data_IF_448602386307
#
_entry.id   IF_448602386307
#
_cell.length_a   1.000
_cell.length_b   1.000
_cell.length_c   1.000
_cell.angle_alpha   90.00
_cell.angle_beta   90.00
_cell.angle_gamma   90.00
#
_symmetry.space_group_name_H-M   'P 1'
#
loop_
_entity.id
_entity.type
_entity.pdbx_description
1 polymer ?
#
# COMPACT_ATOMS: atom_id res chain seq x y z
N UNK A 1 7.78 29.24 22.50
CA UNK A 1 8.67 28.10 22.12
C UNK A 1 8.06 28.89 19.98
N UNK A 2 8.50 29.03 19.11
CA UNK A 2 8.59 29.06 18.01
C UNK A 2 9.17 27.18 17.53
N UNK A 3 7.78 26.87 16.84
CA UNK A 3 8.45 25.29 15.89
C UNK A 3 9.51 26.07 14.61
N UNK A 4 10.67 25.88 15.17
CA UNK A 4 11.31 25.86 13.75
C UNK A 4 11.10 24.78 13.07
N UNK A 5 10.14 24.75 12.07
CA UNK A 5 10.55 23.65 11.02
C UNK A 5 11.83 23.46 10.65
N UNK A 6 12.16 22.36 11.83
CA UNK A 6 13.77 21.76 11.34
C UNK A 6 14.12 21.34 9.85
N UNK A 7 15.39 21.25 9.43
CA UNK A 7 15.34 20.80 7.87
C UNK A 7 15.40 19.30 7.76
N UNK A 8 15.37 18.41 8.72
CA UNK A 8 14.70 17.08 8.85
C UNK A 8 13.78 16.66 8.22
N UNK A 9 12.67 17.60 7.91
CA UNK A 9 11.10 16.85 7.24
C UNK A 9 11.17 16.98 5.75
N UNK A 10 12.80 17.22 5.28
CA UNK A 10 12.82 17.24 3.94
C UNK A 10 13.15 15.94 3.28
N UNK A 11 13.98 15.41 3.62
CA UNK A 11 14.23 14.04 3.56
C UNK A 11 13.02 12.97 2.98
N UNK A 12 12.12 13.12 4.24
CA UNK A 12 10.91 11.58 4.07
C UNK A 12 9.81 11.96 2.79
N UNK A 13 10.27 13.46 2.64
CA UNK A 13 8.95 14.19 1.73
C UNK A 13 9.56 13.60 -0.16
N UNK A 14 10.84 14.18 0.06
CA UNK A 14 11.70 13.75 -1.21
C UNK A 14 11.32 12.25 -1.09
N UNK A 15 11.92 11.30 -0.54
CA UNK A 15 11.99 9.99 -0.93
C UNK A 15 10.17 9.93 -1.08
N UNK A 16 9.30 9.92 -0.27
CA UNK A 16 7.49 9.67 -1.00
C UNK A 16 7.52 10.30 -2.42
N UNK A 17 7.84 11.60 -2.13
CA UNK A 17 7.39 12.20 -3.98
C UNK A 17 8.55 11.21 -5.17
N UNK A 18 9.90 10.46 -4.88
CA UNK A 18 10.80 9.97 -5.62
C UNK A 18 10.24 8.31 -5.55
N UNK A 19 9.93 7.90 -4.90
CA UNK A 19 9.41 6.81 -4.62
C UNK A 19 7.71 6.18 -4.57
N UNK A 20 7.47 7.03 -3.61
CA UNK A 20 5.80 6.91 -3.49
C UNK A 20 4.62 7.39 -4.86
N UNK A 21 5.40 8.24 -5.58
CA UNK A 21 4.20 8.34 -6.73
C UNK A 21 4.64 7.79 -7.95
N UNK A 22 5.81 7.41 -8.45
CA UNK A 22 6.17 6.45 -9.40
C UNK A 22 5.73 5.08 -9.04
N UNK A 23 5.27 4.85 -7.73
CA UNK A 23 4.74 3.52 -7.39
C UNK A 23 3.20 3.67 -7.03
N UNK A 24 3.23 4.63 -6.91
CA UNK A 24 1.14 4.62 -6.56
C UNK A 24 0.79 4.72 -8.56
N UNK A 25 1.54 5.48 -9.23
CA UNK A 25 1.57 5.29 -10.57
C UNK A 25 1.79 3.88 -11.82
N UNK A 26 2.61 3.18 -11.16
CA UNK A 26 2.76 2.07 -11.76
C UNK A 26 1.26 1.16 -10.83
N UNK A 27 0.61 1.32 -9.53
CA UNK A 27 -0.18 0.99 -8.79
C UNK A 27 -0.93 0.79 -9.75
N UNK A 28 -1.56 2.35 -9.96
CA UNK A 28 -2.85 2.22 -10.63
C UNK A 28 -2.81 1.55 -12.25
N UNK A 29 -1.75 1.60 -13.23
CA UNK A 29 -1.67 1.11 -14.17
C UNK A 29 -1.72 -0.16 -14.15
N UNK A 30 -1.21 -1.41 -12.96
CA UNK A 30 -1.12 -2.73 -12.94
C UNK A 30 -2.55 -2.97 -12.59
N UNK A 31 -3.36 -2.29 -11.62
CA UNK A 31 -4.66 -2.21 -11.62
C UNK A 31 -5.74 -2.07 -12.88
N UNK A 32 -5.52 -1.41 -13.09
CA UNK A 32 -6.31 -1.38 -14.77
C UNK A 32 -6.10 -2.29 -15.91
N UNK A 33 -4.67 -2.49 -16.09
CA UNK A 33 -4.26 -3.77 -16.61
C UNK A 33 -5.01 -4.99 -16.26
N UNK A 34 -5.06 -5.49 -14.73
CA UNK A 34 -5.44 -6.22 -14.23
C UNK A 34 -6.92 -6.88 -14.36
N UNK A 35 -7.82 -5.14 -14.35
CA UNK A 35 -9.21 -5.00 -14.94
C UNK A 35 -9.50 -5.45 -16.24
N UNK A 36 -8.85 -4.67 -17.11
CA UNK A 36 -8.94 -4.13 -18.58
C UNK A 36 -8.61 -5.78 -19.23
N UNK A 37 -7.73 -6.73 -18.72
CA UNK A 37 -7.03 -8.09 -19.19
C UNK A 37 -7.56 -9.27 -18.63
N UNK A 38 -8.41 -8.72 -17.28
CA UNK A 38 -8.83 -10.30 -16.75
C UNK A 38 -8.93 -11.21 -17.23
N UNK A 39 -9.66 -11.73 -17.87
CA UNK A 39 -10.04 -12.70 -19.20
C UNK A 39 -8.45 -13.35 -19.25
N UNK A 40 -7.45 -12.63 -19.63
CA UNK A 40 -6.09 -13.18 -20.02
C UNK A 40 -5.25 -13.96 -19.09
N UNK A 41 -5.59 -14.10 -17.49
CA UNK A 41 -5.15 -14.47 -16.14
C UNK A 41 -6.18 -15.41 -15.82
N UNK A 42 -5.60 -16.79 -15.75
CA UNK A 42 -5.92 -18.26 -15.65
C UNK A 42 -5.70 -18.48 -14.26
N UNK A 43 -4.76 -17.90 -13.97
CA UNK A 43 -4.25 -18.29 -12.39
C UNK A 43 -5.13 -18.58 -11.81
N UNK A 44 -5.33 -19.48 -9.99
CA UNK A 44 -6.26 -19.29 -9.33
C UNK A 44 -6.18 -17.72 -8.41
N UNK A 45 -4.95 -17.85 -8.25
CA UNK A 45 -4.89 -16.42 -7.42
C UNK A 45 -4.97 -14.84 -7.83
N UNK A 46 -4.87 -15.04 -9.62
CA UNK A 46 -5.39 -13.66 -10.39
C UNK A 46 -6.83 -13.64 -10.43
N UNK A 47 -7.65 -14.91 -10.30
CA UNK A 47 -8.92 -15.34 -10.16
C UNK A 47 -9.54 -14.57 -8.82
N UNK A 48 -8.92 -14.95 -7.91
CA UNK A 48 -9.36 -14.47 -6.52
C UNK A 48 -8.86 -13.08 -5.99
N UNK A 49 -7.83 -12.48 -6.59
CA UNK A 49 -7.39 -11.27 -6.30
C UNK A 49 -8.20 -10.47 -7.24
N UNK A 50 -8.73 -10.79 -8.52
CA UNK A 50 -9.64 -9.56 -9.32
C UNK A 50 -10.85 -9.48 -8.60
N UNK A 51 -11.33 -10.78 -8.33
CA UNK A 51 -12.59 -11.07 -7.46
C UNK A 51 -12.64 -9.99 -6.30
N UNK A 52 -11.81 -10.40 -5.52
CA UNK A 52 -11.67 -9.12 -4.20
C UNK A 52 -11.72 -8.39 -4.53
N UNK A 53 -10.95 -7.74 -5.82
CA UNK A 53 -10.62 -6.21 -6.21
C UNK A 53 -12.12 -5.93 -7.06
N UNK A 54 -12.59 -6.40 -7.17
CA UNK A 54 -13.86 -6.39 -8.03
C UNK A 54 -14.90 -5.89 -7.00
N UNK A 55 -14.88 -6.73 -6.21
CA UNK A 55 -15.91 -6.66 -5.12
C UNK A 55 -16.01 -5.98 -3.89
N UNK A 56 -14.74 -5.38 -3.97
CA UNK A 56 -14.11 -4.41 -2.85
C UNK A 56 -14.35 -2.98 -3.80
N UNK A 57 -14.53 -3.10 -5.15
CA UNK A 57 -14.33 -1.97 -5.82
C UNK A 57 -16.22 -1.51 -6.28
N UNK A 58 -16.50 -2.93 -6.60
CA UNK A 58 -18.03 -2.33 -7.15
C UNK A 58 -19.29 -1.71 -5.86
N UNK A 59 -18.17 -2.58 -4.68
CA UNK A 59 -19.75 -2.27 -3.63
C UNK A 59 -19.02 -1.50 -2.65
N UNK A 60 -17.89 -1.33 -2.46
CA UNK A 60 -17.56 -0.80 -1.08
C UNK A 60 -16.33 0.82 -1.79
N UNK A 61 -16.16 0.95 -2.91
CA UNK A 61 -15.49 1.92 -3.23
C UNK A 61 -16.09 3.34 -3.15
N UNK A 62 -17.73 3.63 -3.41
CA UNK A 62 -18.83 4.78 -3.02
C UNK A 62 -18.29 4.72 -1.37
N UNK A 63 -18.27 3.58 -0.60
CA UNK A 63 -17.94 3.61 0.82
C UNK A 63 -16.79 3.81 1.33
N UNK A 64 -15.80 3.43 0.53
CA UNK A 64 -14.34 3.63 0.70
C UNK A 64 -14.18 5.42 0.14
N UNK A 65 -14.69 5.67 -0.29
CA UNK A 65 -14.46 7.07 -0.49
C UNK A 65 -14.96 7.77 0.66
N UNK A 66 -16.22 7.34 0.36
CA UNK A 66 -16.89 8.53 1.87
C UNK A 66 -15.90 8.00 2.90
N UNK A 67 -15.95 6.95 3.26
CA UNK A 67 -14.96 6.47 4.56
C UNK A 67 -13.80 7.49 4.65
N UNK A 68 -12.81 7.33 4.05
CA UNK A 68 -11.32 7.69 3.37
C UNK A 68 -11.30 9.21 3.29
N UNK A 69 -12.37 9.95 2.30
CA UNK A 69 -12.27 10.80 2.46
C UNK A 69 -12.90 12.01 3.59
N UNK A 70 -14.78 11.13 3.72
CA UNK A 70 -14.83 12.29 4.92
C UNK A 70 -14.93 11.77 6.20
N UNK A 71 -14.19 10.73 6.64
CA UNK A 71 -14.03 10.42 8.08
C UNK A 71 -12.54 11.42 8.17
N UNK A 72 -11.96 11.19 7.99
CA UNK A 72 -10.65 12.10 8.09
C UNK A 72 -11.01 13.11 8.09
N UNK A 73 -12.37 13.84 6.98
CA UNK A 73 -12.24 15.33 7.37
C UNK A 73 -12.59 15.76 8.31
N UNK A 74 -13.89 14.83 8.92
CA UNK A 74 -14.78 14.72 10.09
C UNK A 74 -13.86 14.52 11.76
N UNK A 75 -12.67 13.91 11.33
CA UNK A 75 -11.95 13.76 12.68
C UNK A 75 -10.60 14.20 12.68
N UNK A 76 -9.98 15.64 11.50
CA UNK A 76 -8.93 15.94 11.09
C UNK A 76 -9.15 16.92 10.56
N UNK A 77 -10.17 17.75 10.82
CA UNK A 77 -10.18 19.63 10.93
C UNK A 77 -9.79 20.01 11.92
N UNK A 78 -8.34 20.00 12.19
CA UNK A 78 -7.89 20.34 12.76
C UNK A 78 -7.99 22.07 12.89
N UNK A 79 -8.39 22.46 12.07
CA UNK A 79 -8.77 24.28 11.70
C UNK A 79 -9.44 24.54 12.06
N UNK A 80 -10.21 23.53 12.78
CA UNK A 80 -11.78 23.82 13.49
C UNK A 80 -11.62 23.63 14.96
N UNK A 81 -10.54 23.15 15.53
CA UNK A 81 -9.92 22.97 16.90
C UNK A 81 -8.59 23.26 17.47
N UNK A 82 -8.41 24.20 16.49
CA UNK A 82 -6.94 25.11 17.14
C UNK A 82 -7.58 26.90 16.89
N UNK A 83 -7.17 27.18 17.80
CA UNK A 83 -7.63 28.83 18.05
C UNK A 83 -6.26 29.27 17.62
N UNK A 84 -6.64 30.03 16.31
CA UNK A 84 -5.74 30.88 15.57
C UNK A 84 -5.39 32.42 16.16
N UNK A 85 -4.28 32.74 16.90
CA UNK A 85 -4.29 33.89 17.49
C UNK A 85 -3.13 34.78 16.62
N UNK A 86 -3.12 35.87 16.85
CA UNK A 86 -2.46 36.76 16.49
C UNK A 86 -2.01 37.93 17.38
N UNK A 87 -0.43 37.68 17.78
CA UNK A 87 -0.22 38.50 18.78
C UNK A 87 1.04 39.57 17.69
N UNK A 88 0.78 41.02 17.82
CA UNK A 88 1.63 41.85 17.41
C UNK A 88 2.69 41.50 18.36
N UNK A 89 4.40 41.95 17.77
CA UNK A 89 5.23 42.18 19.05
C UNK A 89 5.18 43.59 18.67
N UNK A 90 6.07 43.87 20.26
CA UNK A 90 6.49 44.79 20.57
C UNK A 90 6.99 46.09 19.42
N UNK A 91 7.50 45.68 18.15
CA UNK A 91 7.96 46.16 17.04
C UNK A 91 7.29 46.78 16.41
N UNK A 92 5.87 46.53 16.94
CA UNK A 92 5.00 46.73 15.91
C UNK A 92 4.47 46.76 14.00
N UNK A 93 5.60 45.99 14.03
CA UNK A 93 5.79 45.33 12.58
C UNK A 93 5.94 44.11 12.43
N UNK A 94 5.87 43.55 13.07
CA UNK A 94 5.73 41.92 13.10
C UNK A 94 4.69 41.42 14.09
N UNK A 95 4.22 40.47 13.52
CA UNK A 95 3.09 39.80 14.04
C UNK A 95 3.91 37.95 14.24
N UNK A 96 3.11 37.38 15.68
CA UNK A 96 3.45 36.16 15.48
C UNK A 96 2.24 35.43 15.63
N UNK A 97 1.97 34.32 14.85
CA UNK A 97 1.08 33.56 14.70
C UNK A 97 0.88 32.61 15.47
N UNK A 98 0.18 31.93 16.03
CA UNK A 98 -0.15 31.14 17.60
C UNK A 98 -1.27 30.53 16.89
N UNK A 99 -0.86 29.25 17.21
CA UNK A 99 -1.75 28.12 17.13
C UNK A 99 -2.40 27.30 18.50
N UNK A 100 -2.81 27.46 19.11
CA UNK A 100 -3.24 27.02 20.53
C UNK A 100 -3.91 25.78 20.17
N UNK A 101 -3.99 24.65 20.31
CA UNK A 101 -4.99 23.63 20.71
C UNK A 101 -6.04 24.03 21.42
N UNK A 102 -7.28 24.18 20.83
CA UNK A 102 -8.45 24.15 22.50
C UNK A 102 -9.07 23.04 23.07
N UNK A 103 -8.75 23.55 24.29
CA UNK A 103 -8.72 22.42 25.31
C UNK A 103 -10.05 21.97 25.58
N UNK A 104 -11.10 22.29 25.22
CA UNK A 104 -12.35 22.18 26.41
C UNK A 104 -13.15 21.68 25.69
N UNK A 105 -13.11 20.08 24.81
CA UNK A 105 -13.85 19.10 24.78
C UNK A 105 -12.80 17.48 24.52
N UNK A 106 -13.64 16.65 24.94
CA UNK A 106 -13.44 15.15 24.60
C UNK A 106 -12.83 15.16 23.50
N UNK A 107 -11.41 15.53 23.42
CA UNK A 107 -10.76 14.46 22.08
C UNK A 107 -10.88 13.40 22.49
N UNK A 108 -11.76 12.21 21.12
CA UNK A 108 -11.37 10.97 20.62
C UNK A 108 -10.03 11.29 20.18
N UNK A 109 -8.66 10.89 21.17
CA UNK A 109 -7.44 10.92 20.49
C UNK A 109 -7.48 10.58 19.41
N UNK A 110 -6.70 11.34 18.08
CA UNK A 110 -6.56 11.11 17.12
C UNK A 110 -5.67 9.36 16.58
N UNK A 111 -4.64 9.54 17.67
CA UNK A 111 -4.13 8.53 17.76
C UNK A 111 -4.25 6.91 18.06
N UNK A 112 -5.73 7.18 19.22
CA UNK A 112 -6.74 6.04 19.33
C UNK A 112 -7.12 5.39 18.71
N UNK A 113 -8.09 6.35 17.45
CA UNK A 113 -8.87 6.08 16.53
C UNK A 113 -7.83 5.18 15.20
N UNK A 114 -6.60 5.60 15.07
CA UNK A 114 -5.39 5.18 14.34
C UNK A 114 -5.33 4.03 14.83
N UNK A 115 -4.94 3.85 16.06
CA UNK A 115 -4.25 2.42 16.36
C UNK A 115 -5.51 1.66 16.73
N UNK A 116 -6.87 1.48 16.81
CA UNK A 116 -8.15 0.77 16.91
C UNK A 116 -8.60 0.84 15.34
N UNK A 117 -8.07 1.46 14.16
CA UNK A 117 -8.25 1.37 12.83
C UNK A 117 -6.98 0.27 12.09
N UNK A 118 -5.91 0.75 12.52
CA UNK A 118 -4.57 0.31 12.07
C UNK A 118 -4.80 -1.21 12.61
N UNK A 119 -5.00 -1.61 14.34
CA UNK A 119 -5.57 -2.75 14.54
C UNK A 119 -6.80 -3.72 13.78
N UNK A 120 -8.03 -2.84 13.64
CA UNK A 120 -8.72 -3.95 12.75
C UNK A 120 -8.09 -4.14 11.37
N UNK A 121 -7.91 -3.43 10.63
CA UNK A 121 -6.88 -2.97 9.31
C UNK A 121 -6.26 -4.79 9.08
N UNK A 122 -5.25 -4.60 10.33
CA UNK A 122 -4.11 -5.93 10.55
C UNK A 122 -5.18 -7.12 10.70
N UNK A 123 -6.15 -6.91 11.20
CA UNK A 123 -7.06 -8.70 11.23
C UNK A 123 -7.42 -8.50 9.92
N UNK A 124 -8.07 -7.77 9.36
CA UNK A 124 -8.92 -7.86 8.51
C UNK A 124 -8.27 -8.38 7.36
N UNK A 125 -7.37 -8.05 7.11
CA UNK A 125 -5.70 -8.29 5.99
C UNK A 125 -5.33 -9.84 6.24
N UNK A 126 -5.00 -9.88 7.77
CA UNK A 126 -4.57 -11.27 8.30
C UNK A 126 -6.06 -12.22 7.48
N UNK A 127 -6.70 -12.09 7.91
CA UNK A 127 -7.75 -13.02 7.61
C UNK A 127 -8.20 -13.38 6.40
N UNK A 128 -7.79 -11.86 4.96
CA UNK A 128 -8.22 -12.30 3.78
C UNK A 128 -6.60 -13.25 3.23
N UNK A 129 -5.28 -12.81 4.14
CA UNK A 129 -4.44 -13.47 3.65
C UNK A 129 -3.95 -14.74 4.05
N UNK A 130 -4.93 -15.38 4.69
CA UNK A 130 -5.37 -17.06 5.75
C UNK A 130 -5.87 -17.52 4.88
N UNK A 131 -7.04 -17.02 3.88
CA UNK A 131 -8.19 -17.55 3.29
C UNK A 131 -7.45 -17.58 2.17
N UNK A 132 -6.64 -16.88 1.66
CA UNK A 132 -5.90 -16.79 -0.29
C UNK A 132 -5.35 -17.87 0.01
N UNK A 133 -4.33 -17.97 1.40
CA UNK A 133 -3.28 -19.04 1.68
C UNK A 133 -3.89 -20.65 1.71
N UNK A 134 -5.30 -20.84 2.25
CA UNK A 134 -5.93 -22.17 2.54
C UNK A 134 -6.26 -22.19 0.88
N UNK A 135 -6.87 -21.18 0.27
CA UNK A 135 -7.96 -21.59 -0.79
C UNK A 135 -7.05 -22.23 -1.70
N UNK A 136 -5.27 -21.50 -1.87
CA UNK A 136 -4.16 -21.63 -2.65
C UNK A 136 -3.81 -23.15 -2.42
N UNK A 137 -3.60 -23.39 -1.11
CA UNK A 137 -3.26 -24.91 -0.56
C UNK A 137 -4.37 -25.99 -1.21
N UNK A 138 -5.42 -25.83 -1.14
CA UNK A 138 -6.76 -26.18 -1.50
C UNK A 138 -6.85 -26.78 -2.97
N UNK A 139 -6.29 -25.93 -4.00
CA UNK A 139 -6.13 -25.63 -5.09
C UNK A 139 -4.79 -26.57 -5.69
N UNK A 140 -3.85 -26.51 -4.91
CA UNK A 140 -2.75 -27.19 -5.48
C UNK A 140 -3.05 -28.80 -5.15
N UNK A 141 -3.50 -28.98 -4.26
CA UNK A 141 -3.79 -30.68 -3.81
C UNK A 141 -4.78 -31.44 -5.02
N UNK A 142 -5.63 -30.42 -5.28
CA UNK A 142 -6.37 -30.93 -6.34
C UNK A 142 -5.76 -31.46 -7.89
N UNK A 143 -4.54 -30.93 -8.08
CA UNK A 143 -3.86 -30.10 -9.40
C UNK A 143 -2.13 -31.52 -9.35
N UNK A 144 -2.68 -33.01 -8.83
CA UNK A 144 -1.18 -33.97 -8.85
C UNK A 144 -0.97 -34.33 -9.63
N UNK A 145 -1.92 -34.51 -11.20
CA UNK A 145 -0.48 -34.86 -12.31
C UNK A 145 -0.75 -33.59 -12.97
N UNK A 146 0.83 -33.37 -13.10
CA UNK A 146 1.37 -32.26 -13.96
C UNK A 146 2.09 -32.00 -15.69
N UNK A 147 2.09 -32.36 -16.19
CA UNK A 147 2.42 -31.91 -17.75
C UNK A 147 3.65 -30.40 -17.26
N UNK A 148 4.22 -30.42 -18.42
CA UNK A 148 4.40 -29.41 -18.25
C UNK A 148 4.15 -28.03 -18.31
N UNK A 149 3.25 -27.59 -18.85
CA UNK A 149 2.70 -26.27 -18.91
C UNK A 149 2.24 -25.68 -17.46
N UNK A 150 1.84 -27.28 -16.81
CA UNK A 150 1.47 -26.74 -15.15
C UNK A 150 2.70 -26.31 -14.21
N UNK A 151 4.08 -26.94 -14.44
CA UNK A 151 4.96 -26.93 -14.05
C UNK A 151 4.93 -25.09 -14.07
N UNK A 152 5.20 -24.44 -15.19
CA UNK A 152 5.97 -23.26 -15.72
C UNK A 152 4.10 -22.34 -14.72
N UNK A 153 3.15 -22.87 -14.65
CA UNK A 153 1.69 -22.32 -13.64
C UNK A 153 1.97 -22.50 -11.97
N UNK A 154 2.80 -23.25 -11.62
CA UNK A 154 3.10 -23.79 -10.20
C UNK A 154 4.66 -22.82 -9.84
N UNK A 155 5.42 -22.46 -10.94
CA UNK A 155 6.32 -21.62 -10.72
C UNK A 155 6.12 -20.00 -10.55
N UNK A 156 4.52 -19.93 -11.12
CA UNK A 156 4.54 -18.40 -10.98
C UNK A 156 3.20 -18.29 -9.97
N UNK A 157 2.79 -19.36 -9.44
CA UNK A 157 1.66 -18.85 -8.46
C UNK A 157 2.50 -19.14 -7.31
N UNK A 158 3.46 -19.89 -7.28
CA UNK A 158 5.10 -19.77 -5.80
C UNK A 158 5.12 -17.98 -5.64
N UNK A 159 5.74 -17.54 -7.00
CA UNK A 159 5.97 -16.36 -7.09
C UNK A 159 5.00 -15.22 -6.05
N UNK A 160 3.54 -14.99 -6.69
CA UNK A 160 2.26 -14.96 -6.21
C UNK A 160 2.36 -14.76 -5.09
N UNK A 161 2.42 -16.33 -4.25
CA UNK A 161 2.33 -16.19 -2.74
C UNK A 161 3.39 -15.54 -2.23
N UNK A 162 5.03 -15.84 -2.38
CA UNK A 162 5.78 -14.86 -1.72
C UNK A 162 5.25 -13.70 -1.75
N UNK A 163 4.96 -12.98 -3.35
CA UNK A 163 4.12 -11.32 -3.47
C UNK A 163 3.46 -11.27 -2.12
N UNK A 164 1.99 -12.44 -1.91
CA UNK A 164 1.18 -11.95 -0.64
C UNK A 164 1.91 -12.07 0.38
N UNK A 165 2.73 -12.84 0.91
CA UNK A 165 3.48 -13.17 2.07
C UNK A 165 4.12 -11.70 2.12
N UNK A 166 4.55 -10.85 1.78
CA UNK A 166 5.76 -9.90 1.54
C UNK A 166 4.65 -8.66 2.02
N UNK A 167 3.85 -8.46 1.09
CA UNK A 167 2.58 -7.33 1.13
C UNK A 167 1.76 -7.47 2.54
N UNK A 168 1.30 -8.92 2.93
CA UNK A 168 1.40 -9.06 4.61
C UNK A 168 2.25 -8.55 5.59
N UNK A 169 3.46 -8.69 4.92
CA UNK A 169 4.49 -8.50 6.10
C UNK A 169 4.60 -6.80 6.46
N UNK A 170 4.52 -6.22 4.54
CA UNK A 170 4.46 -4.71 5.15
C UNK A 170 3.30 -4.19 5.78
N UNK A 171 1.74 -4.85 5.56
CA UNK A 171 0.92 -4.23 5.92
C UNK A 171 0.53 -4.52 7.52
N UNK A 172 1.22 -5.47 8.04
CA UNK A 172 1.63 -6.04 9.31
C UNK A 172 2.25 -5.09 10.37
N UNK A 173 3.35 -4.53 9.93
CA UNK A 173 4.62 -3.42 9.96
C UNK A 173 3.74 -2.31 10.30
N UNK A 174 2.73 -1.91 9.05
CA UNK A 174 2.38 -0.78 9.14
C UNK A 174 1.13 -0.46 10.31
N UNK A 175 0.11 -1.62 10.51
CA UNK A 175 -0.57 -1.62 11.81
C UNK A 175 0.11 -1.44 12.91
N UNK A 176 1.09 -2.38 13.04
CA UNK A 176 1.88 -1.93 14.19
C UNK A 176 2.78 -0.75 14.92
N UNK A 177 3.40 -0.05 13.38
CA UNK A 177 3.25 0.93 13.47
C UNK A 177 2.05 2.21 13.92
N UNK A 178 0.92 2.20 13.80
CA UNK A 178 -0.05 2.91 14.13
C UNK A 178 -0.56 2.73 15.60
N UNK A 179 -0.34 1.60 16.38
CA UNK A 179 -0.26 0.99 17.60
C UNK A 179 1.34 1.66 18.51
N UNK A 180 2.05 1.65 17.57
CA UNK A 180 3.07 2.46 18.44
C UNK A 180 3.72 3.54 18.82
N UNK A 181 2.73 4.28 17.77
CA UNK A 181 2.44 5.92 17.32
C UNK A 181 1.40 6.14 18.77
N UNK A 182 0.43 5.49 18.93
CA UNK A 182 -0.92 5.82 19.84
C UNK A 182 0.45 5.51 21.44
N UNK A 183 0.67 4.42 21.52
CA UNK A 183 1.78 4.25 22.76
C UNK A 183 2.56 5.08 23.17
N UNK A 184 3.15 5.64 22.11
CA UNK A 184 4.61 6.76 22.44
C UNK A 184 3.41 8.32 22.16
N UNK A 185 2.36 8.03 21.86
CA UNK A 185 1.34 9.57 22.26
C UNK A 185 0.84 9.52 23.62
N UNK A 186 0.88 8.54 24.09
CA UNK A 186 -0.07 8.71 25.54
C UNK A 186 1.33 8.09 26.30
N UNK A 187 2.44 7.32 25.96
CA UNK A 187 3.73 7.56 27.21
C UNK A 187 4.29 9.55 27.19
N UNK A 188 4.54 9.99 26.03
CA UNK A 188 5.49 11.05 25.74
C UNK A 188 4.30 12.12 25.76
N UNK A 189 3.42 12.61 26.87
CA UNK A 189 2.61 13.27 26.55
C UNK A 189 3.46 14.91 26.69
N UNK A 190 4.26 14.81 27.08
CA UNK A 190 4.80 16.37 27.97
C UNK A 190 5.66 16.32 26.08
N UNK A 191 6.35 15.43 25.64
CA UNK A 191 7.70 15.76 24.61
C UNK A 191 6.85 15.16 23.19
N UNK A 192 6.33 16.41 22.84
CA UNK A 192 5.52 17.06 21.93
C UNK A 192 6.37 16.87 20.41
N UNK A 193 7.57 17.47 20.58
CA UNK A 193 8.87 17.23 19.56
C UNK A 193 9.16 15.62 19.10
N UNK A 194 9.08 14.74 20.64
CA UNK A 194 9.14 13.40 20.10
C UNK A 194 8.16 12.77 19.44
N UNK A 195 7.07 12.94 19.81
CA UNK A 195 5.87 12.52 19.56
C UNK A 195 5.81 12.71 17.23
N UNK A 196 6.03 14.12 17.94
CA UNK A 196 5.75 14.50 15.98
C UNK A 196 7.37 14.08 15.41
N UNK A 197 7.92 13.96 15.76
CA UNK A 197 9.25 12.81 14.99
C UNK A 197 9.09 11.44 14.17
N UNK A 198 8.39 10.98 15.09
CA UNK A 198 7.74 9.34 14.72
C UNK A 198 6.69 9.34 14.49
N UNK A 199 5.61 10.61 14.51
CA UNK A 199 4.42 10.91 13.50
C UNK A 199 4.74 11.24 12.29
N UNK A 200 5.82 11.92 12.23
CA UNK A 200 6.12 12.51 10.45
C UNK A 200 6.74 11.23 9.94
N UNK A 201 7.11 10.31 10.38
CA UNK A 201 7.68 9.24 9.43
C UNK A 201 6.64 7.85 9.11
N UNK A 202 5.08 8.25 9.49
CA UNK A 202 3.98 7.25 8.98
C UNK A 202 3.84 7.89 7.57
N UNK A 203 3.84 9.11 6.95
CA UNK A 203 3.83 8.96 5.34
C UNK A 203 4.63 8.32 4.52
N UNK A 204 5.97 8.46 4.95
CA UNK A 204 6.49 7.53 3.78
C UNK A 204 6.41 5.90 4.10
N UNK A 205 6.61 5.48 5.47
CA UNK A 205 6.44 4.25 5.60
C UNK A 205 4.94 3.78 4.82
N UNK A 206 3.91 4.43 5.51
CA UNK A 206 2.08 3.89 4.41
C UNK A 206 3.23 3.71 3.03
N UNK A 207 3.36 4.67 2.41
CA UNK A 207 3.71 4.80 1.28
C UNK A 207 4.38 3.35 0.50
N UNK A 208 5.55 3.32 1.22
CA UNK A 208 6.09 2.00 1.15
C UNK A 208 5.63 0.78 1.63
N UNK A 209 4.91 0.18 2.41
CA UNK A 209 4.03 -0.08 2.35
C UNK A 209 3.02 -1.05 1.93
N UNK A 210 2.01 -0.22 1.82
CA UNK A 210 1.08 -0.06 1.08
C UNK A 210 0.94 0.78 -0.39
N UNK A 211 1.94 1.20 -1.07
CA UNK A 211 1.78 1.50 -2.62
C UNK A 211 3.03 0.56 -3.66
N UNK A 212 3.89 0.89 -2.64
CA UNK A 212 5.35 0.84 -3.28
C UNK A 212 6.04 -0.81 -3.33
N UNK A 213 5.65 -0.86 -2.09
CA UNK A 213 5.87 -3.01 -2.16
C UNK A 213 4.92 -3.59 -2.95
N UNK A 214 3.75 -3.28 -3.04
CA UNK A 214 2.42 -4.20 -3.32
C UNK A 214 2.82 -4.11 -5.19
N UNK A 215 3.31 -2.92 -5.58
CA UNK A 215 3.42 -2.84 -7.16
C UNK A 215 4.29 -3.68 -7.58
N UNK A 216 5.57 -3.20 -7.11
CA UNK A 216 6.74 -3.31 -7.36
C UNK A 216 7.26 -4.91 -7.20
N UNK A 217 6.38 -6.00 -6.31
CA UNK A 217 6.54 -6.97 -6.05
C UNK A 217 5.70 -8.26 -7.19
N UNK A 218 4.60 -7.35 -7.33
CA UNK A 218 3.61 -8.01 -8.50
C UNK A 218 3.95 -7.78 -9.90
N UNK A 219 4.98 -6.94 -10.46
CA UNK A 219 5.22 -6.81 -11.32
C UNK A 219 6.67 -7.70 -11.43
N UNK A 220 7.30 -7.77 -10.10
CA UNK A 220 8.37 -8.77 -10.20
C UNK A 220 7.70 -10.69 -10.04
N UNK A 221 6.50 -10.94 -9.68
CA UNK A 221 5.82 -11.80 -9.41
C UNK A 221 5.10 -12.48 -10.88
N UNK A 222 4.60 -11.48 -11.39
CA UNK A 222 3.99 -11.88 -12.79
C UNK A 222 4.57 -11.17 -13.99
N UNK A 223 5.51 -12.25 -14.97
CA UNK A 223 5.49 -11.91 -16.10
C UNK A 223 4.17 -11.37 -17.30
N UNK A 224 3.59 -12.17 -17.06
CA UNK A 224 2.21 -11.61 -17.97
C UNK A 224 1.54 -10.21 -17.20
N UNK A 225 1.50 -9.78 -16.11
CA UNK A 225 0.92 -8.02 -15.79
C UNK A 225 2.51 -7.10 -16.37
N UNK A 226 4.06 -7.68 -15.61
CA UNK A 226 5.10 -7.16 -16.72
C UNK A 226 5.15 -6.71 -18.19
N UNK A 227 4.22 -8.08 -19.16
CA UNK A 227 4.23 -7.65 -20.49
C UNK A 227 3.27 -6.90 -21.10
N UNK A 228 2.17 -7.10 -20.08
CA UNK A 228 0.56 -5.89 -20.56
C UNK A 228 1.39 -4.66 -19.91
N UNK A 229 1.69 -4.35 -18.87
CA UNK A 229 2.26 -3.18 -18.49
C UNK A 229 3.02 -2.27 -19.68
N UNK A 230 3.81 -3.19 -20.21
CA UNK A 230 5.27 -3.08 -20.24
C UNK A 230 4.54 -2.05 -22.05
N UNK A 231 3.47 -3.38 -22.68
CA UNK A 231 3.19 -3.10 -23.74
C UNK A 231 2.17 -2.00 -24.29
N UNK A 232 1.17 -1.88 -23.01
CA UNK A 232 0.54 -0.51 -23.09
C UNK A 232 1.36 0.51 -23.26
N UNK A 233 2.43 1.04 -22.37
CA UNK A 233 3.32 1.94 -22.00
C UNK A 233 4.30 2.23 -22.87
N UNK A 234 5.18 1.43 -23.06
CA UNK A 234 6.65 1.98 -23.81
C UNK A 234 6.46 1.30 -25.31
N UNK A 235 6.95 1.95 -26.24
CA UNK A 235 7.11 1.63 -27.10
C UNK A 235 7.19 -0.28 -27.41
N UNK A 236 7.06 -0.32 -28.60
CA UNK A 236 7.32 -2.11 -28.77
C UNK A 236 8.71 -2.29 -29.21
N UNK A 237 9.85 -1.31 -29.67
CA UNK A 237 11.23 -0.99 -29.55
C UNK A 237 12.01 -1.54 -29.14
N UNK A 238 11.28 -0.61 -27.32
CA UNK A 238 12.13 -0.89 -26.10
C UNK A 238 11.54 -2.36 -25.35
N UNK A 239 10.49 -2.88 -25.99
CA UNK A 239 10.75 -4.44 -25.10
C UNK A 239 11.06 -5.62 -25.87
N UNK A 240 12.49 -5.38 -25.43
CA UNK A 240 13.37 -6.81 -26.38
C UNK A 240 12.72 -7.65 -25.61
N UNK A 241 12.31 -9.11 -26.54
CA UNK A 241 11.10 -9.63 -26.22
C UNK A 241 12.63 -10.50 -24.81
N UNK A 242 11.73 -10.92 -24.01
CA UNK A 242 13.10 -12.58 -23.47
C UNK A 242 12.81 -13.50 -24.07
N UNK A 243 13.25 -13.63 -25.46
CA UNK A 243 13.29 -14.85 -26.19
C UNK A 243 14.47 -15.70 -24.98
N UNK A 244 13.91 -16.99 -24.36
CA UNK A 244 14.39 -18.30 -24.29
C UNK A 244 13.55 -18.90 -22.88
N UNK A 245 12.54 -18.23 -22.27
CA UNK A 245 12.24 -19.34 -20.97
C UNK A 245 11.27 -20.62 -21.45
N UNK A 246 10.40 -20.74 -22.20
CA UNK A 246 9.52 -21.42 -22.46
C UNK A 246 9.20 -21.84 -24.19
N UNK A 247 10.50 -22.11 -25.19
CA UNK A 247 9.73 -23.52 -26.12
C UNK A 247 10.03 -23.97 -25.83
N UNK A 248 9.57 -25.30 -25.46
CA UNK A 248 9.99 -26.91 -25.64
C UNK A 248 10.74 -26.76 -27.15
N UNK A 249 11.72 -27.04 -27.36
CA UNK A 249 12.46 -27.68 -28.36
C UNK A 249 12.02 -29.30 -28.36
N UNK A 250 11.19 -29.15 -29.29
CA UNK A 250 10.72 -30.31 -29.93
C UNK A 250 11.58 -31.16 -30.76
N UNK A 251 12.59 -31.82 -30.05
CA UNK A 251 14.12 -32.90 -30.52
C UNK A 251 13.05 -33.82 -30.78
N UNK A 252 12.51 -33.85 -32.05
CA UNK A 252 11.91 -34.87 -33.27
C UNK A 252 13.62 -35.81 -33.37
N UNK A 253 13.76 -36.70 -32.54
CA UNK A 253 14.62 -37.61 -32.71
C UNK A 253 13.86 -38.60 -33.92
N UNK A 254 14.66 -38.45 -34.77
CA UNK A 254 14.84 -39.32 -35.91
C UNK A 254 15.52 -40.47 -35.98
N UNK A 255 14.34 -41.54 -35.41
CA UNK A 255 15.14 -42.81 -35.85
C UNK A 255 15.19 -42.97 -37.34
N UNK A 256 16.15 -43.21 -37.74
CA UNK A 256 16.21 -43.91 -39.32
C UNK A 256 17.17 -44.96 -38.92
#
# INVERSE_FOLDING_TARGET
MGAVISQATYPPFIFSLIIGVPSMILYMIEIFVLIVHSSNFRSAFFRLFIARFIVIWKYLLPLSILVTYLAPLTCTVPILTYEYGVRLQNDNVTFTLFITPRQDRTYIQSSYVAAVSGLLFGIICGLLNIITILLYRKSRNAQEYMSAAKLAQQKVESRLTIYAIITFIAQLSMAAYYILIYVASWLFQSEFNFFLSIANQLCWLHDICVIAIPSWFLLWASSKVKEHVFSTFLPSSWIKPDVTLFTPSHHTSGHT
#
